data_IF_126775434781
#
_entry.id   IF_126775434781
#
_cell.length_a   1.000
_cell.length_b   1.000
_cell.length_c   1.000
_cell.angle_alpha   90.00
_cell.angle_beta   90.00
_cell.angle_gamma   90.00
#
_symmetry.space_group_name_H-M   'P 1'
#
loop_
_entity.id
_entity.type
_entity.pdbx_description
1 polymer ?
#
# COMPACT_ATOMS: atom_id res chain seq x y z
N UNK A 1 29.53 23.72 -24.18
CA UNK A 1 29.09 22.84 -25.47
C UNK A 1 27.47 23.51 -25.96
N UNK A 2 27.73 23.74 -27.60
CA UNK A 2 26.70 24.89 -27.66
C UNK A 2 24.38 23.89 -27.56
N UNK A 3 24.13 24.18 -26.99
CA UNK A 3 22.97 23.72 -26.46
C UNK A 3 22.26 23.61 -27.86
N UNK A 4 22.23 22.51 -28.82
CA UNK A 4 20.72 22.78 -29.81
C UNK A 4 19.55 22.97 -29.79
N UNK A 5 19.29 24.47 -29.95
CA UNK A 5 17.75 24.90 -29.99
C UNK A 5 16.98 24.70 -31.39
N UNK A 6 15.63 24.24 -31.17
CA UNK A 6 14.63 24.10 -31.95
C UNK A 6 14.03 25.44 -32.06
N UNK A 7 13.78 26.24 -32.73
CA UNK A 7 12.63 27.46 -32.93
C UNK A 7 11.24 27.02 -33.40
N UNK A 8 10.44 27.37 -32.61
CA UNK A 8 8.73 26.75 -32.55
C UNK A 8 8.39 27.98 -32.70
N UNK A 9 7.51 28.20 -33.92
CA UNK A 9 6.00 29.29 -33.69
C UNK A 9 4.95 28.99 -33.13
N UNK A 10 4.75 29.99 -32.52
CA UNK A 10 3.22 29.51 -31.93
C UNK A 10 2.25 31.54 -31.91
N UNK A 11 1.47 31.23 -31.56
CA UNK A 11 0.57 32.20 -30.98
C UNK A 11 -0.25 32.51 -29.55
N UNK A 12 0.00 33.70 -29.07
CA UNK A 12 -0.50 33.74 -28.22
C UNK A 12 -1.38 34.63 -27.99
N UNK A 13 -2.42 35.20 -27.20
CA UNK A 13 -3.58 35.68 -26.90
C UNK A 13 -2.65 37.44 -26.35
N UNK A 14 -3.32 38.15 -27.15
CA UNK A 14 -2.79 39.47 -26.63
C UNK A 14 -2.14 40.15 -25.31
N UNK A 15 -3.27 39.55 -24.26
CA UNK A 15 -3.16 39.80 -22.49
C UNK A 15 -1.72 39.25 -22.25
N UNK A 16 -1.87 38.06 -22.76
CA UNK A 16 -0.54 36.68 -22.27
C UNK A 16 0.59 37.23 -22.91
N UNK A 17 0.65 37.87 -23.95
CA UNK A 17 2.10 38.04 -24.75
C UNK A 17 2.58 39.46 -24.09
N UNK A 18 1.27 40.41 -23.53
CA UNK A 18 1.63 41.71 -22.94
C UNK A 18 2.52 41.69 -21.26
N UNK A 19 1.75 40.49 -21.17
CA UNK A 19 2.42 39.26 -19.53
C UNK A 19 3.97 39.30 -19.60
N UNK A 20 3.98 38.42 -20.94
CA UNK A 20 5.22 37.58 -21.43
C UNK A 20 6.07 38.92 -21.59
N UNK A 21 6.03 40.00 -22.03
CA UNK A 21 6.92 40.92 -22.62
C UNK A 21 7.51 41.80 -21.35
N UNK A 22 6.69 42.02 -20.31
CA UNK A 22 6.83 42.55 -19.10
C UNK A 22 7.82 41.66 -18.01
N UNK A 23 7.45 40.38 -18.05
CA UNK A 23 8.80 39.81 -17.89
C UNK A 23 9.95 39.47 -18.08
N UNK A 24 9.65 39.59 -19.66
CA UNK A 24 11.23 39.77 -20.12
C UNK A 24 12.07 41.29 -20.16
N UNK A 25 11.20 41.87 -19.67
CA UNK A 25 12.27 43.15 -19.26
C UNK A 25 13.72 43.08 -18.51
N UNK A 26 13.96 42.33 -17.81
CA UNK A 26 15.18 41.94 -17.24
C UNK A 26 16.19 41.31 -18.16
N UNK A 27 17.39 42.37 -17.75
CA UNK A 27 18.37 41.93 -19.08
C UNK A 27 19.25 40.47 -19.08
N UNK A 28 18.79 39.67 -17.71
CA UNK A 28 19.05 38.62 -17.91
C UNK A 28 18.47 37.48 -18.16
N UNK A 29 17.33 37.65 -18.76
CA UNK A 29 15.99 36.97 -18.61
C UNK A 29 15.39 37.15 -19.98
N UNK A 30 15.76 36.25 -21.31
CA UNK A 30 15.11 36.50 -22.43
C UNK A 30 13.78 35.77 -22.41
N UNK A 31 12.48 36.02 -23.60
CA UNK A 31 11.43 35.26 -23.66
C UNK A 31 11.10 33.97 -24.03
N UNK A 32 12.28 33.43 -24.64
CA UNK A 32 12.49 32.06 -24.65
C UNK A 32 13.30 31.36 -24.20
N UNK A 33 13.99 32.08 -22.93
CA UNK A 33 14.10 31.25 -21.91
C UNK A 33 13.15 31.23 -20.52
N UNK A 34 11.78 32.02 -20.49
CA UNK A 34 10.80 32.31 -19.89
C UNK A 34 9.65 31.14 -20.02
N UNK A 35 9.61 30.89 -21.62
CA UNK A 35 8.83 30.26 -21.98
C UNK A 35 9.12 28.44 -21.97
N UNK A 36 10.11 28.37 -22.20
CA UNK A 36 11.43 26.91 -21.80
C UNK A 36 11.11 26.44 -20.22
N UNK A 37 10.91 27.59 -19.51
CA UNK A 37 10.99 26.98 -18.09
C UNK A 37 9.12 26.60 -17.81
N UNK A 38 8.55 27.56 -18.46
CA UNK A 38 7.37 27.78 -17.79
C UNK A 38 6.70 26.39 -18.93
N UNK A 39 7.33 25.63 -19.78
CA UNK A 39 6.92 24.34 -21.02
C UNK A 39 7.41 23.23 -19.88
N UNK A 40 8.43 23.66 -19.38
CA UNK A 40 9.12 22.63 -18.67
C UNK A 40 8.45 21.75 -17.24
N UNK A 41 7.73 23.49 -16.62
CA UNK A 41 7.28 23.36 -15.42
C UNK A 41 6.17 22.68 -15.51
N UNK A 42 5.20 22.89 -16.76
CA UNK A 42 3.59 22.55 -17.24
C UNK A 42 3.94 21.08 -17.65
N UNK A 43 5.02 20.64 -17.99
CA UNK A 43 5.30 19.44 -18.49
C UNK A 43 5.41 18.55 -17.05
N UNK A 44 6.35 18.84 -16.11
CA UNK A 44 6.86 18.53 -14.51
C UNK A 44 5.42 18.33 -14.00
N UNK A 45 4.80 19.24 -13.68
CA UNK A 45 3.26 19.22 -13.23
C UNK A 45 1.81 18.56 -14.17
N UNK A 46 2.18 18.16 -14.96
CA UNK A 46 1.44 17.39 -16.15
C UNK A 46 1.62 15.87 -15.42
N UNK A 47 3.12 15.60 -15.60
CA UNK A 47 3.65 14.25 -15.39
C UNK A 47 3.20 14.07 -13.66
N UNK A 48 3.64 14.68 -12.81
CA UNK A 48 3.08 14.62 -11.42
C UNK A 48 1.78 14.19 -11.40
N UNK A 49 0.71 15.25 -11.89
CA UNK A 49 -0.66 14.85 -11.70
C UNK A 49 -1.00 13.81 -12.52
N UNK A 50 -0.20 12.97 -13.60
CA UNK A 50 -0.73 12.23 -14.30
C UNK A 50 -0.37 10.59 -13.36
N UNK A 51 0.22 10.85 -12.56
CA UNK A 51 0.62 9.57 -11.65
C UNK A 51 0.29 9.97 -10.53
N UNK A 52 -0.75 11.00 -10.21
CA UNK A 52 -1.01 10.92 -9.09
C UNK A 52 -3.23 10.47 -9.11
N UNK A 53 -3.05 10.87 -10.87
CA UNK A 53 -4.02 10.58 -11.11
C UNK A 53 -4.35 9.06 -11.36
N UNK A 54 -3.60 8.51 -11.60
CA UNK A 54 -3.34 6.97 -12.01
C UNK A 54 -3.64 5.94 -11.23
N UNK A 55 -2.31 6.46 -9.89
CA UNK A 55 -2.01 5.68 -8.46
C UNK A 55 -2.42 6.09 -7.48
N UNK A 56 -2.93 7.52 -7.39
CA UNK A 56 -3.40 8.02 -5.97
C UNK A 56 -4.60 7.15 -5.09
N UNK A 57 -5.60 6.95 -6.16
CA UNK A 57 -6.66 6.18 -5.89
C UNK A 57 -6.08 4.39 -5.13
N UNK A 58 -5.40 4.11 -6.29
CA UNK A 58 -4.85 2.84 -5.84
C UNK A 58 -3.72 2.65 -4.77
N UNK A 59 -3.07 3.76 -4.57
CA UNK A 59 -2.52 3.86 -3.07
C UNK A 59 -3.22 4.01 -1.95
N UNK A 60 -4.11 5.04 -2.01
CA UNK A 60 -5.10 5.11 -0.92
C UNK A 60 -6.28 3.63 -0.35
N UNK A 61 -6.43 2.91 -1.56
CA UNK A 61 -6.94 1.82 -1.35
C UNK A 61 -5.99 1.14 -0.29
N UNK A 62 -4.78 0.84 -1.14
CA UNK A 62 -3.52 -0.08 -0.16
C UNK A 62 -3.21 0.60 1.33
N UNK A 63 -3.48 1.92 1.35
CA UNK A 63 -3.27 2.38 2.86
C UNK A 63 -4.46 1.87 3.29
N UNK A 64 -5.75 1.76 2.96
CA UNK A 64 -6.72 1.80 4.33
C UNK A 64 -7.07 0.15 3.88
N UNK A 65 -6.33 -0.80 3.40
CA UNK A 65 -6.69 -2.05 3.12
C UNK A 65 -5.20 -2.48 4.45
N UNK A 66 -4.43 -1.59 4.23
CA UNK A 66 -3.08 -1.86 5.46
C UNK A 66 -3.85 -1.64 7.31
N UNK A 67 -4.61 -0.11 6.68
CA UNK A 67 -5.13 0.18 7.82
C UNK A 67 -6.04 -1.31 8.47
N UNK A 68 -6.88 -1.75 7.73
CA UNK A 68 -7.36 -3.06 8.45
C UNK A 68 -6.94 -4.14 8.62
N UNK A 69 -5.90 -4.79 8.04
CA UNK A 69 -4.72 -5.78 8.41
C UNK A 69 -4.08 -5.18 9.93
N UNK A 70 -3.59 -3.83 9.46
CA UNK A 70 -3.40 -3.66 11.56
C UNK A 70 -4.04 -3.55 12.52
N UNK A 71 -5.72 -3.47 12.19
CA UNK A 71 -6.56 -3.41 13.36
C UNK A 71 -6.99 -4.62 13.30
N UNK A 72 -7.02 -6.02 12.28
CA UNK A 72 -7.08 -7.51 12.42
C UNK A 72 -5.79 -8.06 13.41
N UNK A 73 -5.12 -7.96 13.07
CA UNK A 73 -3.73 -7.99 13.87
C UNK A 73 -3.86 -7.61 14.99
N UNK A 74 -4.17 -6.43 15.70
CA UNK A 74 -4.26 -6.16 17.13
C UNK A 74 -5.57 -6.40 17.52
N UNK A 75 -6.48 -6.86 17.10
CA UNK A 75 -7.87 -7.83 17.53
C UNK A 75 -7.10 -9.20 17.91
N UNK A 76 -6.07 -10.09 16.80
CA UNK A 76 -5.63 -11.49 17.31
C UNK A 76 -4.88 -10.78 18.58
N UNK A 77 -4.01 -10.66 18.50
CA UNK A 77 -3.16 -9.84 19.91
C UNK A 77 -4.16 -9.96 20.83
N UNK A 78 -4.81 -9.03 21.12
CA UNK A 78 -5.99 -8.71 21.76
C UNK A 78 -7.07 -10.56 22.15
N UNK A 79 -6.96 -10.87 21.61
CA UNK A 79 -7.73 -12.18 21.58
C UNK A 79 -7.07 -13.04 22.12
N UNK A 80 -5.57 -13.44 21.59
CA UNK A 80 -4.63 -14.26 22.18
C UNK A 80 -4.12 -13.94 23.89
N UNK A 81 -3.88 -12.28 23.88
CA UNK A 81 -3.53 -12.28 25.56
C UNK A 81 -4.53 -12.90 26.09
N UNK A 82 -6.01 -13.00 26.04
CA UNK A 82 -7.21 -13.21 26.68
C UNK A 82 -7.21 -14.35 27.05
N UNK A 83 -7.05 -15.31 25.41
CA UNK A 83 -6.91 -16.92 25.88
C UNK A 83 -5.47 -17.45 26.83
N UNK A 84 -4.42 -16.79 26.59
CA UNK A 84 -3.25 -17.36 27.25
C UNK A 84 -3.69 -16.70 28.25
N UNK A 85 -4.30 -15.82 28.88
CA UNK A 85 -4.96 -15.68 30.05
C UNK A 85 -5.43 -16.35 30.84
N UNK A 86 -6.73 -17.18 29.71
CA UNK A 86 -7.89 -17.98 30.15
C UNK A 86 -6.93 -19.34 30.58
N UNK A 87 -5.92 -19.45 29.77
CA UNK A 87 -5.36 -20.92 29.35
C UNK A 87 -4.37 -21.16 31.03
N UNK A 88 -3.94 -19.98 31.01
CA UNK A 88 -3.03 -20.05 32.43
C UNK A 88 -4.19 -20.39 33.74
N UNK A 89 -5.29 -19.55 33.38
CA UNK A 89 -6.38 -19.50 34.86
C UNK A 89 -6.61 -21.07 35.15
N UNK A 90 -7.41 -21.63 33.56
CA UNK A 90 -7.64 -22.62 33.77
C UNK A 90 -6.77 -24.21 34.29
N UNK A 91 -5.38 -23.94 33.87
CA UNK A 91 -4.29 -25.03 34.44
C UNK A 91 -3.41 -24.88 35.37
N UNK A 92 -4.26 -23.12 36.49
CA UNK A 92 -3.15 -22.67 37.60
C UNK A 92 -3.09 -24.20 38.77
N UNK A 93 -3.90 -25.12 38.35
CA UNK A 93 -3.48 -26.21 39.24
C UNK A 93 -2.99 -27.55 38.80
N UNK A 94 -2.92 -27.98 37.72
CA UNK A 94 -2.46 -28.68 36.86
C UNK A 94 -1.32 -29.07 37.33
N UNK A 95 -0.47 -30.57 37.62
CA UNK A 95 0.74 -30.40 37.61
C UNK A 95 1.62 -30.44 36.91
N UNK A 96 2.74 -29.97 36.78
CA UNK A 96 4.20 -30.24 35.83
C UNK A 96 3.83 -31.59 35.27
N UNK A 97 3.37 -31.46 33.63
CA UNK A 97 3.70 -32.98 33.21
C UNK A 97 4.71 -33.37 32.76
N UNK A 98 4.86 -35.25 32.88
CA UNK A 98 5.87 -35.62 33.07
C UNK A 98 7.05 -35.82 31.39
N UNK A 99 8.01 -36.29 31.32
CA UNK A 99 8.99 -36.34 29.94
C UNK A 99 8.58 -36.55 28.79
N UNK A 100 7.83 -37.97 29.37
CA UNK A 100 6.56 -38.64 28.45
C UNK A 100 5.40 -38.18 27.90
N UNK A 101 4.58 -37.32 28.70
CA UNK A 101 3.59 -36.52 28.61
C UNK A 101 4.03 -35.06 27.72
N UNK A 102 5.00 -34.25 27.73
CA UNK A 102 5.75 -33.51 27.42
C UNK A 102 6.17 -33.88 25.82
N UNK A 103 6.57 -34.73 25.54
CA UNK A 103 7.19 -35.42 24.51
C UNK A 103 6.30 -35.95 23.19
N UNK A 104 4.77 -36.73 24.05
CA UNK A 104 3.56 -36.94 23.12
C UNK A 104 2.67 -35.14 22.79
N UNK A 105 2.74 -34.03 23.86
CA UNK A 105 2.55 -32.77 23.24
C UNK A 105 3.15 -32.39 22.68
N UNK A 106 4.56 -32.55 22.14
CA UNK A 106 5.43 -31.68 21.20
C UNK A 106 5.12 -32.70 19.90
N UNK A 107 4.90 -33.85 20.16
CA UNK A 107 4.82 -34.47 18.71
C UNK A 107 3.45 -34.05 18.01
N UNK A 108 2.25 -33.87 19.25
CA UNK A 108 0.87 -33.31 18.42
C UNK A 108 1.47 -31.79 18.11
N UNK A 109 1.81 -31.10 18.56
CA UNK A 109 2.34 -29.49 17.97
C UNK A 109 2.93 -29.90 16.50
N UNK A 110 3.92 -30.53 16.81
CA UNK A 110 4.40 -30.86 15.18
C UNK A 110 3.46 -31.58 13.87
N UNK A 111 2.60 -32.27 14.77
CA UNK A 111 1.38 -32.60 13.42
C UNK A 111 0.57 -31.47 13.24
N UNK A 112 0.26 -30.26 14.21
CA UNK A 112 -0.64 -29.23 14.09
C UNK A 112 -0.01 -27.93 12.93
N UNK A 113 1.34 -28.00 13.66
CA UNK A 113 2.31 -26.95 12.25
C UNK A 113 2.38 -27.69 10.88
N UNK A 114 2.70 -28.59 10.63
CA UNK A 114 2.62 -29.55 9.59
C UNK A 114 1.49 -29.52 9.01
N UNK A 115 -0.15 -29.40 9.83
CA UNK A 115 -1.05 -29.86 8.73
C UNK A 115 -1.65 -27.80 8.53
N UNK A 116 -1.25 -26.80 9.41
CA UNK A 116 -1.09 -25.48 9.19
C UNK A 116 -0.64 -24.90 7.69
N UNK A 117 0.77 -25.74 7.92
CA UNK A 117 1.30 -25.15 6.52
C UNK A 117 0.98 -25.67 5.32
N UNK A 118 0.44 -27.14 5.31
CA UNK A 118 -0.18 -27.43 3.96
C UNK A 118 -1.38 -26.33 3.94
N UNK A 119 -1.98 -25.99 4.85
CA UNK A 119 -3.22 -25.21 4.59
C UNK A 119 -3.05 -24.30 4.18
N UNK A 120 -1.56 -23.24 4.58
CA UNK A 120 -1.62 -22.19 3.79
C UNK A 120 -1.09 -22.34 2.24
N UNK A 121 -0.05 -23.33 2.25
CA UNK A 121 0.32 -23.58 0.86
C UNK A 121 -1.12 -23.84 0.01
N UNK A 122 -1.91 -24.41 0.30
CA UNK A 122 -2.84 -24.88 -0.11
C UNK A 122 -3.77 -23.39 -0.70
N UNK A 123 -3.83 -22.65 -0.14
CA UNK A 123 -4.19 -20.90 -0.53
C UNK A 123 -6.00 -21.06 0.05
N UNK A 124 -6.24 -22.27 0.17
CA UNK A 124 -7.96 -22.25 1.11
C UNK A 124 -8.22 -21.38 1.95
N UNK A 125 -9.09 -21.14 2.39
CA UNK A 125 -9.56 -20.07 3.18
C UNK A 125 -10.34 -21.40 4.57
N UNK A 126 -9.30 -22.09 5.71
CA UNK A 126 -10.20 -23.55 6.31
C UNK A 126 -11.44 -22.55 7.19
N UNK A 127 -11.22 -21.37 7.30
CA UNK A 127 -12.44 -20.60 8.37
C UNK A 127 -13.46 -19.62 7.55
N UNK A 128 -13.52 -20.15 6.29
CA UNK A 128 -14.14 -19.12 5.43
C UNK A 128 -15.90 -20.25 5.41
N UNK A 129 -16.76 -19.33 5.32
CA UNK A 129 -18.06 -20.00 5.23
C UNK A 129 -18.51 -19.97 3.98
N UNK A 130 -18.59 -21.58 3.24
CA UNK A 130 -19.01 -21.97 2.41
C UNK A 130 -20.48 -21.57 2.00
N UNK A 131 -21.46 -20.61 2.79
CA UNK A 131 -22.99 -20.77 2.66
C UNK A 131 -22.78 -19.50 1.99
N UNK A 132 -22.83 -20.21 0.18
CA UNK A 132 -24.01 -19.36 -0.42
C UNK A 132 -23.58 -19.45 -1.99
N UNK A 133 -23.59 -20.46 -2.64
CA UNK A 133 -24.25 -20.55 -3.71
C UNK A 133 -24.31 -22.08 -4.67
N UNK A 134 -25.62 -22.19 -4.07
CA UNK A 134 -26.27 -23.89 -4.99
C UNK A 134 -27.26 -23.58 -5.38
N UNK A 135 -27.94 -22.78 -6.16
CA UNK A 135 -29.21 -22.53 -6.58
C UNK A 135 -29.41 -23.50 -7.63
N UNK A 136 -30.87 -23.74 -7.99
CA UNK A 136 -31.47 -24.10 -9.11
C UNK A 136 -31.15 -25.74 -9.06
N UNK A 137 -32.48 -26.38 -8.58
CA UNK A 137 -32.78 -27.75 -9.70
C UNK A 137 -34.30 -27.87 -9.09
#
# INVERSE_FOLDING_TARGET
>A
MKHHRIRHQFLLEPALSEKLETLSRNPSTTKSAIVAKAVEAFIERRGENELDQRYGKRLDRLSRDLGHVGRDVEMVLESLALFIRFSITLHAHTPVPDRATQAVAQERFDKFIEQVGRQIASGKRSLGNDNGRGGEG
#
